data_IF_340158376827
#
_entry.id   IF_340158376827
#
_cell.length_a   1.000
_cell.length_b   1.000
_cell.length_c   1.000
_cell.angle_alpha   90.00
_cell.angle_beta   90.00
_cell.angle_gamma   90.00
#
_symmetry.space_group_name_H-M   'P 1'
#
loop_
_entity.id
_entity.type
_entity.pdbx_description
1 polymer ?
#
# COMPACT_ATOMS: atom_id res chain seq x y z
N UNK A 1 -4.83 -13.50 0.13
CA UNK A 1 -4.09 -14.37 1.06
C UNK A 1 -4.25 -14.51 2.35
N UNK A 2 -4.21 -15.28 3.50
CA UNK A 2 -4.70 -15.38 4.86
C UNK A 2 -3.53 -14.31 5.98
N UNK A 3 -3.91 -13.80 6.66
CA UNK A 3 -3.33 -13.27 7.63
C UNK A 3 -2.30 -13.47 7.73
N UNK A 4 -0.91 -13.33 6.85
CA UNK A 4 0.15 -14.38 6.72
C UNK A 4 1.05 -13.69 7.63
N UNK A 5 1.54 -14.64 8.63
CA UNK A 5 2.63 -14.75 8.93
C UNK A 5 3.89 -13.86 8.00
N UNK A 6 4.60 -13.32 8.48
CA UNK A 6 5.66 -12.81 7.52
C UNK A 6 6.59 -13.83 6.93
N UNK A 7 6.67 -14.03 5.68
CA UNK A 7 7.44 -14.91 5.57
C UNK A 7 8.84 -15.16 6.30
N UNK A 8 9.27 -16.54 6.96
CA UNK A 8 10.10 -16.79 7.33
C UNK A 8 11.92 -16.14 7.33
N UNK A 9 11.84 -15.85 6.09
CA UNK A 9 13.18 -15.82 5.24
C UNK A 9 13.30 -14.19 5.68
N UNK A 10 12.08 -13.43 5.80
CA UNK A 10 11.87 -11.77 6.09
C UNK A 10 12.46 -11.64 7.41
N UNK A 11 11.72 -12.55 8.62
CA UNK A 11 12.00 -12.75 10.34
C UNK A 11 13.87 -12.87 10.23
N UNK A 12 14.10 -14.19 9.24
CA UNK A 12 15.33 -14.27 9.16
C UNK A 12 16.32 -13.09 8.72
N UNK A 13 15.91 -12.62 7.79
CA UNK A 13 16.82 -11.25 7.06
C UNK A 13 16.40 -10.10 8.66
N UNK A 14 15.33 -10.16 9.02
CA UNK A 14 15.11 -8.34 10.06
C UNK A 14 16.33 -8.77 11.43
N UNK A 15 16.35 -10.11 11.76
CA UNK A 15 17.09 -10.27 12.83
C UNK A 15 18.58 -10.73 12.53
N UNK A 16 18.85 -10.68 11.16
CA UNK A 16 20.25 -10.20 10.82
C UNK A 16 20.63 -9.06 10.77
N UNK A 17 20.00 -8.34 10.31
CA UNK A 17 20.29 -6.74 9.65
C UNK A 17 19.60 -5.62 10.63
N UNK A 18 19.41 -6.17 12.06
CA UNK A 18 18.55 -5.11 12.78
C UNK A 18 18.72 -3.73 12.54
N UNK A 19 19.51 -3.21 12.21
CA UNK A 19 20.05 -1.74 12.48
C UNK A 19 19.54 -1.68 11.24
N UNK A 20 19.45 -1.87 10.01
CA UNK A 20 18.82 -1.59 8.70
C UNK A 20 17.58 -1.48 8.84
N UNK A 21 16.67 -2.89 9.09
CA UNK A 21 15.44 -2.55 9.81
C UNK A 21 15.29 -1.16 10.24
N UNK A 22 15.87 -1.30 11.66
CA UNK A 22 14.75 -0.03 12.52
C UNK A 22 15.55 1.62 11.80
N UNK A 23 16.38 1.45 10.60
CA UNK A 23 16.72 3.09 10.41
C UNK A 23 15.65 3.07 9.36
N UNK A 24 15.68 2.30 8.83
CA UNK A 24 14.03 1.96 7.39
C UNK A 24 12.62 2.30 8.29
N UNK A 25 12.38 1.63 9.43
CA UNK A 25 11.21 1.61 10.57
C UNK A 25 11.47 3.36 10.70
N UNK A 26 12.49 3.56 11.50
CA UNK A 26 12.36 5.03 12.02
C UNK A 26 12.21 6.37 10.72
N UNK A 27 13.37 6.19 9.56
CA UNK A 27 12.61 6.68 8.26
C UNK A 27 11.71 7.09 8.33
N UNK A 28 10.78 5.91 8.16
CA UNK A 28 9.08 6.10 7.65
C UNK A 28 8.38 6.50 8.43
N UNK A 29 8.82 6.83 9.85
CA UNK A 29 8.01 7.30 11.02
C UNK A 29 8.37 8.57 10.73
N UNK A 30 9.73 9.47 10.60
CA UNK A 30 9.92 10.62 10.67
C UNK A 30 9.06 11.58 8.88
N UNK A 31 9.28 10.76 7.96
CA UNK A 31 9.00 11.26 6.73
C UNK A 31 7.58 11.51 6.75
N UNK A 32 6.58 10.82 7.43
CA UNK A 32 4.96 11.01 7.66
C UNK A 32 4.98 12.15 8.79
N UNK A 33 5.67 12.39 9.37
CA UNK A 33 5.80 13.66 10.27
C UNK A 33 6.42 14.77 9.63
N UNK A 34 6.92 15.15 8.75
CA UNK A 34 7.98 16.28 8.22
C UNK A 34 6.86 16.67 6.77
N UNK A 35 5.76 17.22 6.90
CA UNK A 35 4.81 17.86 6.56
C UNK A 35 3.47 18.37 6.44
N UNK A 36 2.38 18.81 6.20
CA UNK A 36 1.29 19.30 6.51
C UNK A 36 0.58 18.04 5.70
N UNK A 37 0.51 17.06 5.13
CA UNK A 37 -0.33 15.96 4.40
C UNK A 37 -0.43 15.20 5.65
N UNK A 38 -2.38 14.67 5.40
CA UNK A 38 -2.83 14.07 6.46
C UNK A 38 -2.66 12.21 5.87
N UNK A 39 -3.09 11.68 6.54
CA UNK A 39 -2.28 10.31 6.32
C UNK A 39 -3.20 9.51 5.19
N UNK A 40 -4.17 9.75 5.19
CA UNK A 40 -4.93 9.40 3.77
C UNK A 40 -4.90 10.05 2.52
N UNK A 41 -4.32 11.27 2.26
CA UNK A 41 -3.55 11.89 1.44
C UNK A 41 -1.71 11.12 1.21
N UNK A 42 -1.15 11.08 2.07
CA UNK A 42 0.00 10.07 1.97
C UNK A 42 0.03 9.39 1.65
N UNK A 43 -1.02 8.15 2.11
CA UNK A 43 -1.06 6.96 1.14
C UNK A 43 -1.58 6.47 -0.09
N UNK A 44 -2.04 7.85 -0.80
CA UNK A 44 -2.57 8.16 -1.98
C UNK A 44 -1.70 8.26 -2.80
N UNK A 45 -0.50 9.48 -2.35
CA UNK A 45 0.62 9.27 -2.88
C UNK A 45 1.21 8.30 -3.60
N UNK A 46 1.63 7.91 -2.10
CA UNK A 46 2.69 6.76 -2.28
C UNK A 46 2.11 5.67 -2.83
N UNK A 47 0.89 5.17 -3.22
CA UNK A 47 0.00 4.17 -4.29
C UNK A 47 0.14 4.68 -5.42
N UNK A 48 0.23 6.08 -6.01
CA UNK A 48 0.43 6.00 -7.25
C UNK A 48 1.78 6.11 -7.68
N UNK A 49 2.79 6.41 -6.99
CA UNK A 49 3.79 6.00 -6.94
C UNK A 49 4.19 4.46 -7.06
N UNK A 50 3.87 3.79 -6.11
CA UNK A 50 3.96 2.03 -6.38
C UNK A 50 3.22 1.52 -7.73
N UNK A 51 2.00 2.49 -8.29
CA UNK A 51 2.15 2.09 -9.43
C UNK A 51 2.31 2.03 -10.59
N UNK A 52 2.98 3.66 -10.49
CA UNK A 52 4.16 3.99 -11.23
C UNK A 52 5.10 3.33 -11.38
N UNK A 53 6.03 2.76 -10.59
CA UNK A 53 6.93 1.61 -10.82
C UNK A 53 6.77 0.35 -10.58
N UNK A 54 5.57 -0.12 -10.61
CA UNK A 54 5.37 -1.14 -11.09
C UNK A 54 4.86 -2.56 -10.07
N UNK A 55 4.79 -1.52 -8.37
CA UNK A 55 5.56 -2.52 -7.53
C UNK A 55 4.14 -2.85 -7.05
N UNK A 56 3.25 -4.48 -6.69
CA UNK A 56 2.16 -5.17 -6.87
C UNK A 56 2.73 -5.58 -5.27
N UNK A 57 3.66 -5.54 -4.87
CA UNK A 57 3.56 -5.32 -3.31
C UNK A 57 3.31 -4.17 -2.09
N UNK A 58 3.65 -3.37 -2.61
CA UNK A 58 3.92 -1.75 -2.17
C UNK A 58 2.36 -1.53 -2.85
N UNK A 59 1.73 -1.77 -3.95
CA UNK A 59 -0.06 -1.19 -3.98
C UNK A 59 -0.77 -1.68 -3.37
N UNK A 60 -0.27 -2.91 -2.50
CA UNK A 60 -0.83 -3.86 -1.78
C UNK A 60 -0.85 -3.39 -0.35
N UNK A 61 0.27 -2.88 0.14
CA UNK A 61 0.62 -2.18 1.30
C UNK A 61 -0.28 -1.08 1.58
N UNK A 62 -0.25 0.00 0.28
CA UNK A 62 -0.28 1.35 0.53
C UNK A 62 -1.71 1.19 0.23
N UNK A 63 -2.77 0.56 -0.47
CA UNK A 63 -4.45 0.23 -0.35
C UNK A 63 -5.21 -0.41 0.59
N UNK A 64 -4.21 -1.37 1.95
CA UNK A 64 -4.71 -1.37 3.11
C UNK A 64 -4.55 -0.53 4.31
N UNK A 65 -3.59 0.09 4.19
CA UNK A 65 -2.96 0.92 5.01
C UNK A 65 -4.13 2.41 4.69
N UNK A 66 -3.95 2.67 3.24
CA UNK A 66 -5.09 4.01 2.84
C UNK A 66 -6.89 3.57 3.54
N UNK A 67 -6.80 2.27 3.59
CA UNK A 67 -8.54 1.80 3.28
C UNK A 67 -8.75 1.87 5.35
N UNK A 68 -7.54 1.19 6.45
CA UNK A 68 -7.12 1.81 7.25
C UNK A 68 -7.09 2.99 8.05
N UNK A 69 -6.51 4.19 7.06
CA UNK A 69 -6.87 5.52 7.50
C UNK A 69 -8.10 5.82 7.19
N UNK A 70 -8.94 5.49 6.49
CA UNK A 70 -10.61 5.94 6.69
C UNK A 70 -10.64 6.48 4.67
N UNK A 71 -9.90 5.69 3.80
CA UNK A 71 -9.87 6.01 2.39
C UNK A 71 -11.06 5.23 1.75
N UNK A 72 -12.37 5.60 1.07
CA UNK A 72 -12.90 4.48 0.98
C UNK A 72 -12.26 3.82 -0.65
N UNK A 73 -12.82 2.54 -0.75
CA UNK A 73 -12.30 2.04 -1.97
C UNK A 73 -12.58 2.75 -3.44
N UNK A 74 -14.12 3.33 -3.50
CA UNK A 74 -14.04 4.62 -4.62
C UNK A 74 -13.27 5.52 -4.88
N UNK A 75 -12.49 6.24 -3.75
CA UNK A 75 -11.83 6.46 -3.65
C UNK A 75 -10.20 6.14 -4.08
N UNK A 76 -9.89 5.08 -3.69
CA UNK A 76 -8.89 4.79 -4.21
C UNK A 76 -8.50 4.17 -6.01
N UNK A 77 -9.87 3.35 -5.96
CA UNK A 77 -9.83 3.44 -7.79
C UNK A 77 -9.90 4.46 -8.56
N UNK A 78 -10.73 5.65 -8.13
CA UNK A 78 -10.57 6.49 -8.84
C UNK A 78 -8.94 7.39 -8.74
N UNK A 79 -8.06 7.90 -7.58
CA UNK A 79 -6.62 7.97 -7.56
C UNK A 79 -5.91 7.15 -8.97
N UNK A 80 -6.13 5.75 -8.57
CA UNK A 80 -5.34 4.74 -9.70
C UNK A 80 -5.67 5.35 -11.03
N UNK A 81 -7.30 5.89 -11.31
CA UNK A 81 -7.79 6.17 -12.82
C UNK A 81 -6.88 7.14 -13.06
N UNK A 82 -6.58 8.41 -12.28
CA UNK A 82 -5.79 9.81 -12.58
C UNK A 82 -4.64 9.41 -13.51
N UNK A 83 -4.35 8.29 -12.97
CA UNK A 83 -2.86 8.50 -13.44
C UNK A 83 -2.74 8.00 -15.17
N UNK A 84 -3.78 7.30 -15.52
CA UNK A 84 -3.73 6.33 -17.09
C UNK A 84 -2.78 7.81 -17.78
N UNK A 85 -3.51 8.94 -18.26
CA UNK A 85 -2.61 9.78 -18.84
C UNK A 85 -0.98 9.93 -18.60
N UNK A 86 -0.35 9.66 -17.59
CA UNK A 86 0.93 9.86 -17.25
C UNK A 86 1.54 8.59 -16.93
N UNK A 87 0.87 7.11 -16.55
CA UNK A 87 1.46 5.89 -16.65
C UNK A 87 0.88 5.07 -18.00
N UNK A 88 0.28 5.03 -18.45
CA UNK A 88 -0.45 4.26 -19.45
C UNK A 88 -1.39 3.15 -18.81
N UNK A 89 -2.37 2.91 -19.84
CA UNK A 89 -3.42 2.01 -19.52
C UNK A 89 -2.98 0.12 -19.01
N UNK A 90 -2.04 -0.34 -19.56
CA UNK A 90 -1.39 -1.42 -18.84
C UNK A 90 -1.20 -0.94 -17.40
N UNK A 91 -0.56 -0.03 -17.32
CA UNK A 91 -0.42 -0.10 -15.73
C UNK A 91 -1.19 -0.07 -14.50
N UNK A 92 -2.28 0.93 -15.16
CA UNK A 92 -3.26 1.66 -14.19
C UNK A 92 -4.31 0.32 -14.27
N UNK A 93 -4.58 -0.80 -14.75
CA UNK A 93 -5.31 -1.88 -14.86
C UNK A 93 -4.73 -3.10 -14.06
N UNK A 94 -3.21 -3.12 -13.73
CA UNK A 94 -2.82 -4.27 -13.01
C UNK A 94 -2.97 -3.52 -11.80
N UNK A 95 -2.70 -2.15 -11.87
CA UNK A 95 -2.65 -1.89 -10.13
C UNK A 95 -4.08 -1.83 -9.55
N UNK A 96 -4.95 -1.91 -10.76
CA UNK A 96 -6.53 -1.86 -9.94
C UNK A 96 -6.61 -3.09 -9.48
N UNK A 97 -6.18 -3.91 -10.58
CA UNK A 97 -6.32 -5.45 -10.59
C UNK A 97 -5.80 -5.50 -8.72
N UNK A 98 -4.63 -5.22 -8.61
CA UNK A 98 -4.06 -5.93 -6.97
C UNK A 98 -4.97 -4.66 -5.81
N UNK A 99 -5.42 -3.50 -6.27
CA UNK A 99 -5.91 -2.81 -4.84
C UNK A 99 -7.28 -3.91 -5.15
N UNK A 100 -7.95 -4.13 -6.35
CA UNK A 100 -9.23 -5.54 -5.87
C UNK A 100 -8.93 -6.22 -5.15
N UNK A 101 -7.72 -6.61 -5.16
CA UNK A 101 -7.52 -7.96 -4.47
C UNK A 101 -7.32 -7.68 -2.44
N UNK A 102 -6.99 -6.58 -2.52
CA UNK A 102 -6.75 -6.13 -0.97
C UNK A 102 -8.28 -5.69 -0.63
N UNK A 103 -9.14 -5.40 -1.56
CA UNK A 103 -10.97 -4.56 -1.42
C UNK A 103 -11.42 -5.32 -1.01
N UNK A 104 -11.31 -6.48 -1.67
CA UNK A 104 -12.21 -7.65 -1.83
C UNK A 104 -11.95 -8.25 -0.92
N UNK A 105 -10.65 -8.50 -0.15
CA UNK A 105 -10.33 -9.66 1.02
C UNK A 105 -10.66 -9.00 2.68
N UNK A 106 -11.11 -7.93 2.15
CA UNK A 106 -11.12 -6.97 3.47
C UNK A 106 -12.87 -6.69 3.81
N UNK A 107 -13.51 -6.94 2.59
CA UNK A 107 -15.02 -7.10 2.50
C UNK A 107 -15.34 -8.55 3.17
N UNK A 108 -14.43 -9.45 2.76
CA UNK A 108 -15.02 -10.70 2.89
C UNK A 108 -14.38 -11.07 4.66
N UNK A 109 -14.06 -10.15 5.48
CA UNK A 109 -13.71 -10.21 6.77
C UNK A 109 -14.70 -9.46 7.70
N UNK A 110 -14.85 -8.41 7.70
CA UNK A 110 -15.89 -7.58 7.42
C UNK A 110 -17.28 -8.22 8.02
N UNK A 111 -17.96 -9.12 7.29
CA UNK A 111 -19.07 -9.84 7.25
C UNK A 111 -18.79 -11.29 7.63
N UNK A 112 -17.76 -11.97 8.21
CA UNK A 112 -17.50 -12.73 9.26
C UNK A 112 -17.60 -12.56 10.43
N UNK A 113 -17.05 -11.16 11.02
CA UNK A 113 -17.61 -11.28 12.29
C UNK A 113 -19.28 -10.63 12.35
#
# INVERSE_FOLDING_TARGET
MSKGKLPNQFLQLKKRHEKFFTAVEELGKVVKQEGPLDEETAHLIQLAAAAAVHSEGAVHSHVRRALEAGVTPEAIYHAILLLTSTIGFPTVIAALSWAEDIIKNQKKQNTRK
#
